data_IF_303802070834
#
_entry.id   IF_303802070834
#
_cell.length_a   1.000
_cell.length_b   1.000
_cell.length_c   1.000
_cell.angle_alpha   90.00
_cell.angle_beta   90.00
_cell.angle_gamma   90.00
#
_symmetry.space_group_name_H-M   'P 1'
#
loop_
_entity.id
_entity.type
_entity.pdbx_description
1 polymer ?
#
# COMPACT_ATOMS: atom_id res chain seq x y z
N UNK A 1 13.10 -25.36 -24.60
CA UNK A 1 13.30 -23.95 -24.34
C UNK A 1 13.01 -23.58 -23.05
N UNK A 2 14.32 -22.74 -22.81
CA UNK A 2 14.29 -22.86 -21.27
C UNK A 2 13.31 -21.18 -21.10
N UNK A 3 12.86 -21.19 -20.25
CA UNK A 3 11.34 -20.39 -19.88
C UNK A 3 11.96 -19.09 -19.82
N UNK A 4 10.79 -18.08 -20.20
CA UNK A 4 11.40 -16.42 -20.20
C UNK A 4 11.78 -16.02 -18.90
N UNK A 5 10.69 -17.00 -17.74
CA UNK A 5 11.30 -16.35 -16.20
C UNK A 5 11.17 -17.78 -15.25
N UNK A 6 11.71 -17.38 -14.31
CA UNK A 6 11.62 -18.56 -13.61
C UNK A 6 12.47 -18.05 -12.10
N UNK A 7 11.66 -18.03 -10.92
CA UNK A 7 11.80 -17.42 -9.90
C UNK A 7 11.54 -18.30 -8.49
N UNK A 8 12.30 -18.70 -6.95
CA UNK A 8 12.48 -19.60 -6.48
C UNK A 8 12.32 -18.47 -5.01
N UNK A 9 11.21 -18.46 -4.18
CA UNK A 9 11.29 -17.87 -3.05
C UNK A 9 11.42 -18.88 -1.69
N UNK A 10 11.99 -18.58 -0.83
CA UNK A 10 12.03 -19.62 0.56
C UNK A 10 10.76 -19.06 1.35
N UNK A 11 10.06 -17.89 1.16
CA UNK A 11 8.64 -17.80 1.92
C UNK A 11 7.77 -17.29 1.09
N UNK A 12 6.96 -18.19 0.57
CA UNK A 12 5.96 -17.92 0.38
C UNK A 12 4.90 -17.19 1.19
N UNK A 13 4.99 -16.67 2.30
CA UNK A 13 3.90 -15.64 2.82
C UNK A 13 4.28 -14.40 2.84
N UNK A 14 5.62 -14.33 2.52
CA UNK A 14 6.07 -12.69 2.27
C UNK A 14 5.45 -12.43 0.41
N UNK A 15 5.05 -13.42 -0.12
CA UNK A 15 4.80 -12.97 -1.07
C UNK A 15 3.29 -12.50 -1.49
N UNK A 16 2.26 -13.69 -0.85
CA UNK A 16 1.12 -13.67 -0.38
C UNK A 16 0.62 -12.47 0.72
N UNK A 17 1.74 -11.66 2.02
CA UNK A 17 1.39 -10.77 2.30
C UNK A 17 1.20 -9.41 1.91
N UNK A 18 2.41 -9.29 0.70
CA UNK A 18 2.65 -8.17 -0.05
C UNK A 18 1.23 -8.39 -1.15
N UNK A 19 0.87 -9.48 -2.20
CA UNK A 19 -0.02 -9.69 -2.66
C UNK A 19 -1.95 -9.62 -2.26
N UNK A 20 -1.60 -9.59 -1.03
CA UNK A 20 -3.17 -9.47 -0.34
C UNK A 20 -3.66 -8.05 -0.08
N UNK A 21 -2.33 -7.05 -0.11
CA UNK A 21 -2.71 -5.80 -0.16
C UNK A 21 -3.70 -5.14 -0.92
N UNK A 22 -3.01 -5.78 -2.49
CA UNK A 22 -3.79 -4.93 -3.18
C UNK A 22 -5.28 -6.10 -4.11
N UNK A 23 -5.23 -7.58 -2.99
CA UNK A 23 -6.68 -7.92 -3.71
C UNK A 23 -7.65 -7.50 -3.61
N UNK A 24 -8.10 -6.31 -3.99
CA UNK A 24 -9.82 -5.40 -3.88
C UNK A 24 -10.27 -5.41 -5.61
N UNK A 25 -9.13 -6.53 -6.21
CA UNK A 25 -9.89 -6.45 -7.55
C UNK A 25 -9.51 -7.47 -7.72
N UNK A 26 -10.22 -8.28 -9.21
CA UNK A 26 -10.32 -9.74 -9.26
C UNK A 26 -9.27 -10.38 -10.40
N UNK A 27 -9.10 -9.03 -11.43
CA UNK A 27 -7.50 -9.24 -12.13
C UNK A 27 -6.58 -8.54 -11.64
N UNK A 28 -5.52 -9.10 -11.96
CA UNK A 28 -3.50 -8.35 -11.85
C UNK A 28 -3.21 -8.49 -13.21
N UNK A 29 -2.52 -6.99 -13.18
CA UNK A 29 -1.65 -6.44 -14.24
C UNK A 29 -0.47 -7.19 -13.98
N UNK A 30 0.76 -8.79 -14.47
CA UNK A 30 1.88 -8.53 -14.03
C UNK A 30 2.41 -8.37 -15.19
N UNK A 31 3.52 -7.54 -14.83
CA UNK A 31 5.26 -7.42 -15.51
C UNK A 31 5.92 -7.53 -14.62
N UNK A 32 6.78 -9.05 -15.71
CA UNK A 32 8.66 -9.17 -15.29
C UNK A 32 9.15 -8.68 -15.78
N UNK A 33 10.02 -8.25 -14.84
CA UNK A 33 11.26 -7.22 -15.56
C UNK A 33 12.58 -8.02 -14.88
N UNK A 34 13.90 -7.60 -15.47
CA UNK A 34 15.02 -7.87 -14.66
C UNK A 34 15.48 -7.64 -13.28
N UNK A 35 14.44 -6.79 -12.33
CA UNK A 35 14.42 -5.96 -11.15
C UNK A 35 13.35 -7.01 -10.13
N UNK A 36 12.71 -7.55 -10.73
CA UNK A 36 11.70 -8.38 -9.78
C UNK A 36 10.40 -8.11 -10.76
N UNK A 37 9.04 -8.37 -10.31
CA UNK A 37 8.10 -8.66 -10.67
C UNK A 37 6.90 -7.68 -9.95
N UNK A 38 6.40 -6.78 -10.92
CA UNK A 38 5.21 -5.77 -11.02
C UNK A 38 3.95 -5.95 -10.76
N UNK A 39 3.07 -6.32 -9.98
CA UNK A 39 1.89 -6.84 -9.98
C UNK A 39 0.86 -4.89 -9.80
N UNK A 40 -0.39 -4.86 -10.93
CA UNK A 40 -0.79 -3.79 -10.52
C UNK A 40 -2.56 -3.93 -10.67
N UNK A 41 -3.31 -3.02 -10.09
CA UNK A 41 -4.81 -3.78 -9.92
C UNK A 41 -5.02 -2.27 -10.24
N UNK A 42 -6.35 -2.26 -11.00
CA UNK A 42 -6.90 -1.08 -11.48
C UNK A 42 -8.71 -0.81 -10.82
N UNK A 43 -8.90 0.04 -10.35
CA UNK A 43 -10.46 0.30 -10.25
C UNK A 43 -10.74 1.48 -11.01
N UNK A 44 -11.66 1.61 -12.10
CA UNK A 44 -12.67 2.55 -13.10
C UNK A 44 -11.55 3.72 -13.02
N UNK A 45 -10.38 3.88 -13.24
CA UNK A 45 -9.42 4.49 -13.67
C UNK A 45 -8.95 5.33 -12.76
N UNK A 46 -9.62 5.52 -11.30
CA UNK A 46 -9.45 6.48 -10.40
C UNK A 46 -8.65 6.06 -9.20
N UNK A 47 -8.52 4.63 -9.21
CA UNK A 47 -7.68 3.88 -7.96
C UNK A 47 -6.58 3.25 -8.62
N UNK A 48 -5.53 3.00 -8.46
CA UNK A 48 -4.36 1.78 -8.71
C UNK A 48 -3.46 1.41 -7.61
N UNK A 49 -3.76 -0.11 -7.25
CA UNK A 49 -2.98 -0.71 -6.31
C UNK A 49 -1.40 -0.92 -6.87
N UNK A 50 -0.65 -1.17 -6.25
CA UNK A 50 1.00 -1.81 -7.02
C UNK A 50 1.59 -2.06 -6.38
N UNK A 51 2.10 -3.42 -6.59
CA UNK A 51 3.15 -4.19 -5.80
C UNK A 51 4.50 -4.80 -6.16
N UNK A 52 5.72 -4.01 -5.81
CA UNK A 52 6.65 -4.66 -6.88
C UNK A 52 7.38 -5.82 -5.45
N UNK A 53 7.52 -6.68 -6.37
CA UNK A 53 8.35 -7.84 -5.42
C UNK A 53 9.66 -7.90 -6.29
N UNK A 54 10.51 -7.43 -5.51
CA UNK A 54 12.15 -6.88 -5.44
C UNK A 54 12.62 -8.61 -6.17
N UNK A 55 13.64 -8.81 -7.00
CA UNK A 55 14.51 -9.75 -7.09
C UNK A 55 15.10 -10.10 -5.73
N UNK A 56 15.36 -9.28 -4.85
CA UNK A 56 15.89 -9.50 -3.50
C UNK A 56 14.97 -10.83 -3.06
N UNK A 57 13.49 -10.96 -2.94
CA UNK A 57 12.86 -10.94 -2.17
C UNK A 57 12.82 -13.30 -2.50
N UNK A 58 13.35 -12.93 -3.57
CA UNK A 58 13.64 -14.56 -4.31
C UNK A 58 15.31 -15.38 -4.06
N UNK A 59 15.34 -16.41 -4.21
CA UNK A 59 16.41 -17.09 -3.69
C UNK A 59 17.40 -17.34 -4.98
N UNK A 60 16.18 -17.35 -5.83
CA UNK A 60 16.81 -17.62 -7.36
C UNK A 60 16.24 -16.76 -8.51
N UNK A 61 16.20 -15.66 -9.43
CA UNK A 61 15.47 -14.77 -9.99
C UNK A 61 16.50 -15.12 -11.65
N UNK A 62 15.71 -15.53 -12.33
CA UNK A 62 16.06 -15.63 -14.30
C UNK A 62 15.45 -15.22 -14.78
N UNK A 63 15.70 -14.28 -15.08
CA UNK A 63 14.66 -13.65 -16.89
C UNK A 63 15.73 -13.84 -17.64
N UNK A 64 15.18 -14.12 -18.98
CA UNK A 64 15.06 -14.55 -20.03
C UNK A 64 14.50 -13.64 -21.30
N UNK A 65 15.33 -12.49 -21.72
CA UNK A 65 14.78 -11.43 -22.21
C UNK A 65 14.03 -11.95 -23.86
N UNK A 66 12.65 -11.90 -23.94
CA UNK A 66 12.35 -11.93 -25.09
C UNK A 66 12.58 -11.29 -26.18
N UNK A 67 14.02 -11.75 -27.60
CA UNK A 67 14.71 -11.29 -28.41
C UNK A 67 13.91 -10.01 -28.97
N UNK A 68 14.42 -8.94 -29.08
CA UNK A 68 13.62 -7.78 -29.60
C UNK A 68 13.38 -7.52 -30.63
N UNK A 69 12.26 -8.08 -31.36
CA UNK A 69 11.68 -8.09 -32.70
C UNK A 69 12.09 -6.91 -33.39
N UNK A 70 13.31 -7.63 -34.01
CA UNK A 70 13.71 -6.11 -35.22
C UNK A 70 12.76 -5.64 -36.14
N UNK A 71 12.22 -4.40 -35.39
CA UNK A 71 11.42 -3.52 -36.78
C UNK A 71 12.51 -2.83 -37.79
N UNK A 72 12.68 -3.60 -39.02
CA UNK A 72 12.86 -3.08 -40.15
C UNK A 72 13.95 -1.81 -40.03
N UNK A 73 15.19 -1.87 -40.25
CA UNK A 73 16.32 -1.15 -40.14
C UNK A 73 15.96 0.14 -41.07
N UNK A 74 16.38 1.14 -40.08
CA UNK A 74 16.73 2.59 -40.19
C UNK A 74 16.71 3.49 -39.19
N UNK A 75 17.28 3.26 -38.34
CA UNK A 75 17.64 4.24 -37.30
C UNK A 75 19.01 4.84 -36.96
N UNK A 76 20.09 5.61 -36.88
CA UNK A 76 20.99 6.09 -36.67
C UNK A 76 20.84 5.88 -34.93
N UNK A 77 22.44 5.71 -34.80
CA UNK A 77 22.84 5.85 -33.19
C UNK A 77 22.10 6.91 -32.47
N UNK A 78 20.93 6.62 -31.41
CA UNK A 78 20.87 7.59 -30.86
C UNK A 78 20.35 6.61 -29.18
N UNK A 79 21.63 6.17 -28.52
CA UNK A 79 21.71 5.72 -27.57
C UNK A 79 20.94 6.20 -26.06
N UNK A 80 19.75 6.69 -26.45
CA UNK A 80 18.89 7.12 -25.85
C UNK A 80 17.29 6.32 -25.23
N UNK A 81 17.56 5.07 -24.28
CA UNK A 81 17.02 4.34 -23.99
C UNK A 81 15.60 3.36 -24.94
N UNK A 82 16.60 2.42 -25.76
CA UNK A 82 15.17 1.77 -26.64
C UNK A 82 14.83 1.17 -25.34
N UNK A 83 13.16 1.41 -25.32
CA UNK A 83 12.40 1.14 -24.10
C UNK A 83 11.72 -0.19 -24.47
N UNK A 84 12.46 -1.13 -23.03
CA UNK A 84 12.72 -2.38 -23.10
C UNK A 84 11.06 -2.57 -22.57
N UNK A 85 10.45 -3.73 -24.26
CA UNK A 85 9.43 -4.23 -24.20
C UNK A 85 9.48 -5.56 -22.99
N UNK A 86 9.15 -5.28 -21.70
CA UNK A 86 8.85 -6.33 -20.93
C UNK A 86 7.87 -7.36 -21.04
N UNK A 87 8.01 -8.28 -20.91
CA UNK A 87 6.47 -9.28 -21.06
C UNK A 87 5.37 -9.55 -20.12
N UNK A 88 4.53 -9.16 -20.46
CA UNK A 88 3.06 -8.98 -19.45
C UNK A 88 2.05 -9.67 -20.15
N UNK A 89 1.16 -9.66 -18.95
CA UNK A 89 -0.37 -9.76 -19.36
C UNK A 89 -1.16 -10.17 -17.78
N UNK A 90 -2.11 -10.43 -17.92
CA UNK A 90 -3.32 -10.27 -16.97
C UNK A 90 -3.10 -11.37 -16.23
N UNK A 91 -3.74 -11.71 -15.11
CA UNK A 91 -4.30 -13.12 -14.20
C UNK A 91 -5.34 -12.81 -13.34
N UNK A 92 -6.02 -13.81 -13.12
CA UNK A 92 -7.17 -13.85 -12.10
C UNK A 92 -5.96 -13.82 -10.02
N UNK A 93 -5.87 -12.91 -9.73
CA UNK A 93 -5.05 -12.40 -8.88
C UNK A 93 -6.30 -13.06 -7.51
N UNK A 94 -7.15 -13.28 -7.51
CA UNK A 94 -7.83 -14.32 -6.22
C UNK A 94 -7.33 -15.42 -6.60
N UNK A 95 -7.21 -16.41 -7.82
CA UNK A 95 -7.01 -17.66 -8.05
C UNK A 95 -5.17 -17.69 -7.51
N UNK A 96 -4.99 -16.59 -7.97
CA UNK A 96 -3.24 -16.60 -7.60
C UNK A 96 -3.41 -16.36 -5.78
N UNK A 97 -3.70 -15.53 -5.09
CA UNK A 97 -4.10 -15.34 -3.63
C UNK A 97 -4.93 -16.88 -3.22
N UNK A 98 -5.47 -17.21 -3.64
CA UNK A 98 -5.68 -18.94 -3.15
C UNK A 98 -4.84 -20.27 -3.11
N UNK A 99 -4.12 -19.79 -4.25
CA UNK A 99 -2.61 -20.86 -4.51
C UNK A 99 -1.89 -20.67 -3.57
N UNK A 100 -1.75 -19.30 -2.81
CA UNK A 100 -0.23 -19.16 -2.10
C UNK A 100 -0.85 -19.90 -1.19
N UNK A 101 -2.41 -19.63 -0.82
CA UNK A 101 -2.60 -20.18 0.66
C UNK A 101 -3.13 -21.49 0.74
N UNK A 102 -3.04 -22.18 -0.22
CA UNK A 102 -3.01 -24.29 -0.59
C UNK A 102 -2.89 -24.83 0.85
N UNK A 103 -1.82 -24.58 1.59
CA UNK A 103 -1.02 -24.56 2.63
C UNK A 103 -1.21 -24.28 4.11
N UNK A 104 -2.76 -23.68 4.02
CA UNK A 104 -3.22 -22.57 5.35
C UNK A 104 -2.28 -21.90 5.79
N UNK A 105 -2.20 -20.73 4.73
CA UNK A 105 -1.83 -19.40 5.55
C UNK A 105 -2.56 -18.30 5.75
N UNK A 106 -3.98 -19.01 5.86
CA UNK A 106 -4.77 -18.12 6.59
C UNK A 106 -4.68 -18.49 8.76
N UNK A 107 -4.57 -17.34 8.96
CA UNK A 107 -5.21 -17.18 10.26
C UNK A 107 -4.10 -17.40 11.27
N UNK A 108 -3.12 -17.63 11.30
CA UNK A 108 -1.77 -16.62 12.48
C UNK A 108 -1.86 -15.55 13.33
N UNK A 109 -3.25 -14.49 12.49
CA UNK A 109 -3.09 -13.11 13.14
C UNK A 109 -4.48 -12.82 14.15
N UNK A 110 -5.38 -14.03 14.43
CA UNK A 110 -6.35 -14.06 14.80
C UNK A 110 -6.62 -14.25 16.65
N UNK A 111 -6.13 -15.29 16.58
CA UNK A 111 -5.40 -15.93 17.83
C UNK A 111 -5.20 -15.18 19.32
N UNK A 112 -5.44 -13.92 19.12
CA UNK A 112 -4.19 -12.51 20.11
C UNK A 112 -5.63 -11.56 20.35
N UNK A 113 -6.71 -11.46 20.85
CA UNK A 113 -7.82 -10.75 21.29
C UNK A 113 -8.96 -11.79 21.72
N UNK A 114 -9.06 -12.17 22.70
CA UNK A 114 -9.85 -12.04 23.81
C UNK A 114 -9.99 -12.06 24.98
N UNK A 115 -10.67 -10.66 24.83
CA UNK A 115 -10.70 -10.50 26.78
C UNK A 115 -11.61 -11.57 27.62
N UNK A 116 -11.06 -11.71 28.49
CA UNK A 116 -11.44 -12.44 29.88
C UNK A 116 -12.07 -14.31 29.61
N UNK A 117 -11.34 -15.30 30.30
CA UNK A 117 -11.80 -16.10 31.35
C UNK A 117 -12.79 -16.96 30.77
N UNK A 118 -13.30 -17.82 29.92
CA UNK A 118 -13.79 -19.11 29.92
C UNK A 118 -12.85 -19.92 29.28
N UNK A 119 -12.91 -21.38 30.09
CA UNK A 119 -12.29 -22.21 29.58
C UNK A 119 -13.49 -23.03 29.13
N UNK A 120 -14.04 -22.78 27.61
CA UNK A 120 -14.52 -23.71 26.75
C UNK A 120 -13.75 -24.61 25.92
N UNK A 121 -13.69 -25.68 26.10
CA UNK A 121 -12.65 -27.16 25.60
C UNK A 121 -13.30 -27.49 24.25
N UNK A 122 -13.35 -26.68 23.37
CA UNK A 122 -14.03 -26.96 22.00
C UNK A 122 -12.59 -27.74 21.23
N UNK A 123 -12.99 -28.94 20.40
CA UNK A 123 -11.49 -29.57 20.51
C UNK A 123 -11.44 -28.74 19.26
N UNK A 124 -10.35 -27.94 19.05
CA UNK A 124 -9.31 -27.12 18.03
C UNK A 124 -8.79 -28.55 17.14
N UNK A 125 -9.15 -28.92 15.69
CA UNK A 125 -8.61 -29.61 15.12
C UNK A 125 -6.95 -29.55 15.19
N UNK A 126 -6.61 -30.80 15.50
CA UNK A 126 -4.97 -31.16 15.75
C UNK A 126 -4.10 -30.37 14.32
N UNK A 127 -4.84 -30.32 13.46
CA UNK A 127 -3.98 -29.63 11.93
C UNK A 127 -4.26 -28.17 11.65
N UNK A 128 -4.52 -27.15 12.90
CA UNK A 128 -3.96 -26.16 12.70
C UNK A 128 -2.31 -25.67 14.04
N UNK A 129 -1.72 -26.31 13.26
CA UNK A 129 -0.45 -26.48 14.17
C UNK A 129 0.11 -25.03 13.43
N UNK A 130 0.44 -23.49 13.58
CA UNK A 130 1.36 -22.55 13.20
C UNK A 130 3.25 -23.02 13.56
N UNK A 131 2.98 -24.40 13.62
CA UNK A 131 4.51 -25.36 13.49
C UNK A 131 4.77 -26.08 12.20
N UNK A 132 5.87 -25.02 11.77
CA UNK A 132 6.92 -25.50 10.46
C UNK A 132 6.29 -24.51 9.37
N UNK A 133 5.96 -23.54 9.47
CA UNK A 133 6.21 -22.30 9.04
C UNK A 133 7.62 -22.19 8.31
N UNK A 134 8.38 -22.75 8.44
CA UNK A 134 10.19 -23.02 8.01
C UNK A 134 9.74 -24.01 6.83
N UNK A 135 10.19 -23.14 5.72
CA UNK A 135 10.43 -24.09 4.60
C UNK A 135 9.13 -24.15 2.83
N UNK A 136 8.16 -23.46 3.34
CA UNK A 136 7.32 -23.11 2.37
C UNK A 136 8.40 -22.17 1.19
N UNK A 137 8.69 -23.11 -0.16
CA UNK A 137 9.38 -22.52 -1.14
C UNK A 137 8.15 -22.51 -2.27
N UNK A 138 8.20 -21.48 -2.81
CA UNK A 138 7.38 -20.98 -3.83
C UNK A 138 8.10 -20.49 -5.22
N UNK A 139 8.01 -21.54 -6.19
CA UNK A 139 8.69 -21.61 -7.76
C UNK A 139 7.67 -20.98 -8.80
N UNK A 140 7.79 -19.73 -8.85
CA UNK A 140 7.09 -19.24 -10.40
C UNK A 140 8.08 -19.49 -11.65
N UNK A 141 7.06 -19.40 -12.70
CA UNK A 141 7.98 -20.04 -13.68
C UNK A 141 6.65 -19.59 -14.90
N UNK A 142 7.39 -18.80 -15.72
CA UNK A 142 6.54 -18.42 -17.03
C UNK A 142 7.51 -18.83 -18.23
N UNK A 143 7.00 -20.00 -19.45
CA UNK A 143 7.65 -20.96 -20.28
C UNK A 143 7.77 -19.49 -21.64
N UNK A 144 7.10 -19.06 -22.26
CA UNK A 144 7.31 -18.20 -23.66
C UNK A 144 5.35 -17.26 -23.32
N UNK A 145 5.09 -16.36 -24.31
CA UNK A 145 4.06 -15.25 -24.58
C UNK A 145 2.92 -16.32 -24.49
N UNK A 146 1.96 -16.34 -23.80
CA UNK A 146 0.45 -16.61 -23.40
C UNK A 146 1.19 -18.38 -22.66
N UNK A 147 2.03 -18.39 -22.20
CA UNK A 147 1.38 -19.46 -21.81
C UNK A 147 0.86 -19.52 -20.30
N UNK A 148 0.86 -20.36 -19.71
CA UNK A 148 0.28 -20.20 -18.31
C UNK A 148 1.29 -19.73 -16.85
N UNK A 149 0.71 -19.06 -15.76
CA UNK A 149 2.12 -18.57 -15.04
C UNK A 149 1.63 -20.07 -14.02
N UNK A 150 2.63 -20.83 -13.99
CA UNK A 150 2.92 -21.22 -12.98
C UNK A 150 3.59 -21.45 -11.71
N UNK A 151 3.03 -21.72 -10.53
CA UNK A 151 3.46 -21.73 -9.42
C UNK A 151 3.29 -23.10 -8.85
N UNK A 152 4.51 -23.35 -8.39
CA UNK A 152 4.79 -24.69 -7.40
C UNK A 152 5.37 -23.92 -6.45
N UNK A 153 4.50 -25.24 -5.25
CA UNK A 153 4.35 -24.67 -3.96
C UNK A 153 4.99 -26.25 -2.86
N UNK A 154 6.17 -26.01 -2.47
CA UNK A 154 6.40 -27.08 -1.27
C UNK A 154 6.55 -27.39 -0.06
N UNK A 155 6.20 -27.80 0.61
CA UNK A 155 6.17 -28.00 1.72
C UNK A 155 5.74 -29.23 2.68
N UNK A 156 7.04 -29.70 3.50
CA UNK A 156 7.19 -31.18 3.84
C UNK A 156 7.10 -32.35 3.35
N UNK A 157 7.90 -32.31 1.88
CA UNK A 157 7.93 -32.67 1.16
C UNK A 157 6.58 -33.34 0.30
N UNK A 158 6.00 -32.51 0.29
CA UNK A 158 4.61 -32.54 -0.64
C UNK A 158 4.70 -31.23 -1.80
N UNK A 159 4.48 -31.29 -3.01
CA UNK A 159 4.71 -30.31 -3.67
C UNK A 159 3.31 -30.26 -4.44
N UNK A 160 2.71 -28.91 -4.46
CA UNK A 160 1.54 -28.92 -5.51
C UNK A 160 2.03 -27.78 -6.35
N UNK A 161 1.28 -27.97 -7.51
CA UNK A 161 1.62 -26.90 -9.03
C UNK A 161 0.65 -26.68 -9.12
N UNK A 162 0.28 -25.27 -9.43
CA UNK A 162 -0.90 -24.60 -10.08
C UNK A 162 -0.74 -24.08 -11.29
N UNK A 163 -1.62 -24.03 -12.60
CA UNK A 163 -1.10 -23.18 -13.79
C UNK A 163 -2.46 -22.34 -13.82
N UNK A 164 -2.04 -21.29 -13.76
CA UNK A 164 -2.78 -19.58 -13.64
C UNK A 164 -2.80 -19.68 -15.19
N UNK A 165 -4.24 -19.41 -15.58
CA UNK A 165 -4.13 -18.93 -17.27
C UNK A 165 -3.97 -17.60 -17.64
N UNK A 166 -3.38 -17.15 -17.92
CA UNK A 166 -2.61 -15.67 -18.35
C UNK A 166 -3.92 -15.15 -19.73
N UNK A 167 -3.90 -13.68 -19.47
CA UNK A 167 -4.86 -12.98 -20.16
C UNK A 167 -4.14 -11.92 -21.15
N UNK A 168 -4.59 -11.62 -22.12
CA UNK A 168 -4.39 -10.07 -22.62
C UNK A 168 -5.64 -9.45 -22.31
N UNK A 169 -5.02 -7.77 -22.21
CA UNK A 169 -5.84 -6.89 -22.34
C UNK A 169 -6.75 -6.68 -23.82
N UNK A 170 -7.91 -6.46 -23.50
CA UNK A 170 -8.78 -5.66 -24.92
C UNK A 170 -8.56 -4.05 -24.78
N UNK A 171 -7.45 -3.06 -24.08
CA UNK A 171 -6.97 -2.02 -24.19
C UNK A 171 -6.19 -2.18 -25.00
N UNK A 172 -6.57 -1.47 -26.34
CA UNK A 172 -5.49 -1.43 -27.26
C UNK A 172 -3.98 -0.45 -27.05
N UNK A 173 -4.04 0.02 -25.88
CA UNK A 173 -2.79 0.05 -25.29
C UNK A 173 -2.13 -0.70 -24.68
N UNK A 174 -2.40 -1.54 -24.16
CA UNK A 174 -2.07 -3.10 -23.81
C UNK A 174 -0.83 -3.43 -24.42
N UNK A 175 0.11 -3.21 -23.89
CA UNK A 175 1.30 -4.13 -24.25
C UNK A 175 2.46 -2.87 -25.31
N UNK A 176 1.99 -1.91 -24.87
CA UNK A 176 2.83 -0.92 -25.66
C UNK A 176 3.42 -0.15 -25.02
N UNK A 177 4.67 0.26 -25.20
CA UNK A 177 5.53 1.18 -24.48
C UNK A 177 4.50 2.28 -23.81
N UNK A 178 3.82 2.83 -24.18
CA UNK A 178 2.84 4.37 -23.82
C UNK A 178 1.85 3.74 -23.09
N UNK A 179 1.46 2.64 -23.17
CA UNK A 179 -0.03 2.34 -23.08
C UNK A 179 -0.18 0.82 -21.50
N UNK A 180 -0.21 1.64 -20.35
CA UNK A 180 -1.36 1.95 -19.48
C UNK A 180 -0.74 3.27 -18.37
N UNK A 181 -0.97 3.74 -18.40
CA UNK A 181 -0.42 5.31 -17.64
C UNK A 181 -0.54 5.15 -16.29
N UNK A 182 0.05 4.36 -15.45
CA UNK A 182 -0.34 4.49 -14.32
C UNK A 182 -0.82 6.10 -13.79
N UNK A 183 -2.10 5.75 -12.56
CA UNK A 183 -2.45 7.09 -12.52
C UNK A 183 -1.31 8.35 -12.01
N UNK A 184 -0.98 9.41 -13.05
CA UNK A 184 -0.09 10.33 -13.10
C UNK A 184 0.21 10.73 -11.92
N UNK A 185 1.79 10.75 -11.00
CA UNK A 185 2.10 11.71 -9.23
C UNK A 185 3.20 12.19 -10.38
N UNK A 186 2.67 13.82 -10.61
CA UNK A 186 3.77 15.03 -10.43
C UNK A 186 4.65 15.00 -9.67
N UNK A 187 5.90 13.88 -9.61
CA UNK A 187 7.00 13.88 -8.79
C UNK A 187 7.65 15.28 -8.35
N UNK A 188 7.93 16.02 -9.37
CA UNK A 188 8.48 17.05 -9.19
C UNK A 188 7.92 18.68 -8.82
N UNK A 189 5.99 18.33 -8.39
CA UNK A 189 4.44 19.41 -8.22
C UNK A 189 4.22 18.41 -6.82
N UNK A 190 4.93 17.76 -5.84
CA UNK A 190 4.72 17.52 -4.78
C UNK A 190 4.62 18.59 -3.54
N UNK A 191 3.12 19.06 -2.85
CA UNK A 191 2.68 20.08 -2.44
C UNK A 191 2.68 19.48 -0.45
N UNK A 192 1.94 18.29 -0.98
CA UNK A 192 1.80 17.53 0.43
C UNK A 192 2.87 16.00 0.87
N UNK A 193 3.52 16.00 2.07
CA UNK A 193 4.14 14.61 2.04
C UNK A 193 4.01 14.83 3.48
N UNK A 194 3.76 13.42 4.06
CA UNK A 194 3.26 13.27 5.39
C UNK A 194 4.25 11.90 5.47
N UNK A 195 4.55 11.56 6.39
CA UNK A 195 4.86 9.86 7.05
C UNK A 195 4.75 9.60 8.76
N UNK A 196 4.03 8.95 8.36
CA UNK A 196 3.54 8.47 10.07
C UNK A 196 3.43 6.80 9.90
N UNK A 197 2.87 6.15 11.43
CA UNK A 197 2.72 4.92 11.86
C UNK A 197 1.35 5.15 10.94
N UNK A 198 1.71 3.72 10.44
CA UNK A 198 0.21 3.38 9.13
C UNK A 198 -1.04 2.97 9.93
N UNK A 199 -0.62 2.48 11.24
CA UNK A 199 -2.10 2.24 12.02
C UNK A 199 -2.69 3.58 13.14
N UNK A 200 -2.30 4.46 12.85
CA UNK A 200 -2.69 6.01 13.09
C UNK A 200 -4.05 6.10 12.12
N UNK A 201 -3.19 5.86 10.54
CA UNK A 201 -4.57 6.23 8.98
C UNK A 201 -5.26 5.88 9.42
N UNK A 202 -4.72 3.68 10.04
CA UNK A 202 -5.81 2.27 10.05
C UNK A 202 -7.20 3.07 10.77
N UNK A 203 -6.90 3.33 11.92
CA UNK A 203 -7.90 3.66 12.97
C UNK A 203 -8.46 4.54 12.39
N UNK A 204 -7.89 6.15 11.71
CA UNK A 204 -8.81 7.18 11.19
C UNK A 204 -9.67 6.66 10.53
N UNK A 205 -9.46 5.63 9.55
CA UNK A 205 -10.24 5.75 8.44
C UNK A 205 -11.27 4.32 9.07
N UNK A 206 -10.83 3.62 9.60
CA UNK A 206 -12.20 2.89 10.26
C UNK A 206 -12.82 3.19 11.34
N UNK A 207 -12.44 4.34 11.69
CA UNK A 207 -13.28 5.10 12.73
C UNK A 207 -14.19 6.02 11.91
N UNK A 208 -13.74 7.09 10.93
CA UNK A 208 -14.44 7.53 9.84
C UNK A 208 -16.01 6.45 8.95
N UNK A 209 -15.36 5.16 8.80
CA UNK A 209 -16.12 4.10 8.03
C UNK A 209 -17.11 3.95 8.89
N UNK A 210 -17.27 4.04 10.54
CA UNK A 210 -18.52 3.96 10.88
C UNK A 210 -19.90 4.80 11.08
N UNK A 211 -19.36 5.70 10.08
CA UNK A 211 -20.50 6.95 9.91
C UNK A 211 -21.02 6.65 8.25
N UNK A 212 -20.65 5.46 7.96
CA UNK A 212 -20.79 5.25 5.86
C UNK A 212 -20.61 6.56 5.46
N UNK A 213 -19.74 7.18 5.77
CA UNK A 213 -19.17 8.52 4.55
C UNK A 213 -19.37 7.87 3.10
N UNK A 214 -19.41 9.16 1.88
CA UNK A 214 -19.12 8.82 0.67
C UNK A 214 -17.75 9.04 0.07
N UNK A 215 -17.21 10.48 0.88
CA UNK A 215 -16.26 11.22 0.72
C UNK A 215 -15.47 11.40 1.88
N UNK A 216 -14.50 11.60 1.14
CA UNK A 216 -13.49 11.53 2.29
C UNK A 216 -12.54 12.78 2.10
N UNK A 217 -12.45 13.61 2.83
CA UNK A 217 -11.78 15.48 2.64
C UNK A 217 -10.17 15.05 3.51
N UNK A 218 -9.34 15.15 2.73
CA UNK A 218 -7.35 15.16 3.22
C UNK A 218 -7.86 15.95 3.38
N UNK A 219 -6.98 17.70 4.44
CA UNK A 219 -6.94 18.45 4.64
C UNK A 219 -5.68 18.58 5.22
N UNK A 220 -4.76 19.56 5.49
CA UNK A 220 -2.99 19.77 5.75
C UNK A 220 -2.89 21.38 5.14
N UNK A 221 -2.42 21.79 6.69
CA UNK A 221 -1.73 23.02 6.36
C UNK A 221 -0.46 23.21 7.14
N UNK A 222 0.70 23.86 6.59
CA UNK A 222 1.97 24.06 7.78
C UNK A 222 1.53 24.99 8.68
N UNK A 223 1.13 26.42 8.54
CA UNK A 223 0.59 27.34 9.13
C UNK A 223 -0.18 27.13 10.63
N UNK A 224 -1.84 26.63 10.60
CA UNK A 224 -2.78 26.87 11.09
C UNK A 224 -3.13 25.38 11.56
N UNK A 225 -3.51 25.41 12.73
CA UNK A 225 -3.85 23.98 13.48
C UNK A 225 -5.42 24.10 12.83
N UNK A 226 -6.07 22.86 12.31
CA UNK A 226 -5.78 21.53 12.46
C UNK A 226 -4.50 21.20 11.07
N UNK A 227 -3.24 20.79 11.76
CA UNK A 227 -2.20 20.43 10.94
C UNK A 227 -2.03 19.23 9.79
N UNK A 228 -2.89 18.36 10.55
CA UNK A 228 -3.12 17.36 9.08
C UNK A 228 -4.73 16.76 9.93
N UNK A 229 -6.38 16.70 9.15
CA UNK A 229 -7.20 16.62 9.25
C UNK A 229 -8.21 15.91 8.11
N UNK A 230 -8.47 14.84 9.02
CA UNK A 230 -9.53 13.76 7.34
C UNK A 230 -10.72 13.77 8.08
N UNK A 231 -11.41 14.03 7.57
CA UNK A 231 -12.94 13.86 7.36
C UNK A 231 -13.74 12.96 6.36
N UNK A 232 -14.85 12.95 6.75
CA UNK A 232 -15.87 11.88 6.39
C UNK A 232 -17.12 12.80 6.11
N UNK A 233 -17.59 12.48 4.90
CA UNK A 233 -18.81 13.25 4.44
C UNK A 233 -19.64 12.71 3.77
N UNK A 234 -20.98 13.12 3.63
CA UNK A 234 -21.78 12.39 2.24
C UNK A 234 -22.95 11.64 2.49
N UNK A 235 -22.22 11.21 3.86
CA UNK A 235 -23.07 9.72 4.46
C UNK A 235 -24.65 10.07 4.60
N UNK A 236 -25.85 9.24 5.51
CA UNK A 236 -26.70 9.87 6.56
C UNK A 236 -26.39 10.15 7.88
N UNK A 237 -25.36 10.29 8.27
CA UNK A 237 -24.78 10.98 9.76
C UNK A 237 -24.16 12.29 9.21
N UNK A 238 -23.76 12.99 10.07
CA UNK A 238 -23.56 14.17 10.21
C UNK A 238 -22.32 13.80 9.93
N UNK A 239 -21.13 14.75 9.12
CA UNK A 239 -19.76 14.80 9.40
C UNK A 239 -18.97 14.39 10.38
N UNK A 240 -18.11 13.57 10.29
CA UNK A 240 -16.69 13.08 11.19
C UNK A 240 -15.85 13.58 11.19
N UNK A 241 -15.01 13.93 12.20
CA UNK A 241 -13.14 14.19 11.88
C UNK A 241 -12.32 13.47 12.53
N UNK A 242 -11.47 13.53 12.01
CA UNK A 242 -9.78 12.62 12.82
C UNK A 242 -9.05 14.08 12.51
N UNK A 243 -8.43 14.70 13.22
CA UNK A 243 -7.46 15.59 14.09
C UNK A 243 -6.03 15.34 14.02
N UNK A 244 -4.80 15.06 13.57
CA UNK A 244 -3.50 15.02 14.04
C UNK A 244 -2.97 15.78 14.68
N UNK A 245 -2.45 15.84 15.92
CA UNK A 245 -1.43 16.60 16.34
C UNK A 245 -0.44 16.93 15.64
N UNK A 246 0.75 17.60 15.45
CA UNK A 246 1.94 17.30 15.40
C UNK A 246 3.32 18.00 16.21
N UNK A 247 4.51 17.86 15.88
CA UNK A 247 5.17 18.57 16.91
C UNK A 247 5.41 19.83 17.16
N UNK A 248 5.18 20.20 16.14
CA UNK A 248 4.77 21.43 15.97
C UNK A 248 4.26 22.60 16.92
N UNK A 249 2.78 21.75 17.27
CA UNK A 249 1.88 22.26 18.04
C UNK A 249 2.23 22.09 19.91
N UNK A 250 3.08 20.86 20.16
CA UNK A 250 3.57 20.92 21.42
C UNK A 250 4.77 22.08 22.10
N UNK A 251 5.18 22.59 20.73
CA UNK A 251 6.03 23.73 21.22
C UNK A 251 5.51 25.04 22.12
N UNK A 252 4.24 25.47 21.52
CA UNK A 252 3.35 26.73 21.87
C UNK A 252 2.95 26.13 23.31
N UNK A 253 2.21 25.12 23.42
CA UNK A 253 1.93 24.35 24.47
C UNK A 253 2.29 24.23 26.16
N UNK A 254 3.50 23.98 25.83
CA UNK A 254 4.33 24.18 27.01
C UNK A 254 4.93 25.80 27.63
N UNK A 255 4.83 26.72 26.98
CA UNK A 255 4.89 27.68 27.08
C UNK A 255 4.36 28.55 27.94
N UNK A 256 3.51 27.50 28.97
CA UNK A 256 1.81 28.56 29.65
C UNK A 256 2.06 28.03 31.40
N UNK A 257 3.04 26.74 31.52
CA UNK A 257 2.94 26.46 32.49
C UNK A 257 3.99 27.11 34.05
N UNK A 258 3.80 28.14 34.29
CA UNK A 258 4.33 28.67 35.28
C UNK A 258 4.32 28.13 36.88
N UNK A 259 4.81 26.64 36.92
CA UNK A 259 4.56 26.55 38.11
C UNK A 259 6.22 26.34 38.63
N UNK A 260 5.34 27.19 40.44
CA UNK A 260 6.84 27.08 41.25
C UNK A 260 7.24 25.79 41.59
N UNK A 261 8.74 26.12 42.31
CA UNK A 261 9.26 25.10 43.31
C UNK A 261 9.70 23.46 42.90
N UNK A 262 10.95 23.78 42.54
CA UNK A 262 11.52 22.68 42.58
C UNK A 262 11.30 21.07 43.71
N UNK A 263 11.40 20.14 43.24
CA UNK A 263 11.89 18.81 43.50
C UNK A 263 11.28 17.45 42.90
N UNK A 264 12.12 16.59 42.69
CA UNK A 264 12.10 15.20 42.03
C UNK A 264 11.58 14.29 40.94
N UNK A 265 12.60 13.86 40.28
CA UNK A 265 12.89 12.96 39.28
C UNK A 265 11.68 12.40 38.39
N UNK A 266 10.64 12.72 38.00
CA UNK A 266 9.48 12.13 37.30
C UNK A 266 10.18 12.08 35.41
N UNK A 267 10.54 11.24 34.96
CA UNK A 267 10.85 11.25 33.04
C UNK A 267 9.10 11.41 32.92
N UNK A 268 9.51 12.01 32.03
CA UNK A 268 7.47 12.53 31.21
C UNK A 268 8.30 11.78 30.16
N UNK A 269 7.65 10.64 29.82
CA UNK A 269 7.05 9.62 28.86
C UNK A 269 6.82 10.65 27.48
N UNK A 270 7.17 11.98 27.36
CA UNK A 270 6.14 12.44 25.90
C UNK A 270 5.84 11.61 25.03
N UNK A 271 4.43 11.53 24.77
CA UNK A 271 3.37 11.33 23.69
C UNK A 271 4.32 11.16 22.51
N UNK A 272 4.77 10.45 21.51
CA UNK A 272 5.20 10.24 20.36
C UNK A 272 4.17 11.21 19.71
N UNK A 273 5.21 11.89 18.78
CA UNK A 273 4.29 12.78 17.58
C UNK A 273 3.32 11.74 16.72
N UNK A 274 1.65 11.63 16.05
CA UNK A 274 2.12 11.20 15.39
C UNK A 274 2.06 11.34 13.82
N UNK A 275 2.83 12.01 13.11
CA UNK A 275 3.84 12.33 12.34
C UNK A 275 5.50 12.20 12.53
N UNK A 276 6.14 11.51 11.80
CA UNK A 276 7.63 11.16 11.76
C UNK A 276 8.21 12.11 11.13
N UNK A 277 7.24 12.69 9.49
CA UNK A 277 7.62 13.84 8.88
C UNK A 277 6.35 14.62 8.32
N UNK A 278 6.42 15.92 8.23
CA UNK A 278 5.18 16.99 7.90
C UNK A 278 5.69 17.41 6.84
N UNK A 279 5.72 17.65 5.90
CA UNK A 279 5.82 18.55 4.89
C UNK A 279 4.48 19.23 4.04
N UNK A 280 4.38 20.18 4.09
CA UNK A 280 3.22 21.01 3.57
C UNK A 280 3.22 22.38 2.92
N UNK A 281 3.91 22.08 1.45
CA UNK A 281 4.37 23.80 0.81
C UNK A 281 3.37 23.67 -0.44
N UNK A 282 2.12 24.14 -0.26
CA UNK A 282 1.39 24.61 -1.71
C UNK A 282 1.97 25.19 -2.21
N UNK A 283 1.95 26.18 -3.81
CA UNK A 283 1.98 27.34 -3.96
C UNK A 283 1.40 28.52 -3.88
N UNK A 284 1.59 29.67 -3.87
CA UNK A 284 1.13 30.67 -3.40
C UNK A 284 -0.58 30.71 -3.60
N UNK A 285 -0.86 30.23 -5.10
CA UNK A 285 -1.91 30.36 -5.37
C UNK A 285 -3.10 29.79 -5.04
N UNK A 286 -2.34 28.64 -3.91
CA UNK A 286 -3.43 27.69 -3.24
C UNK A 286 -3.75 27.74 -1.74
N UNK A 287 -3.20 29.17 -1.61
CA UNK A 287 -3.28 29.60 -0.08
C UNK A 287 -2.73 28.59 0.37
N UNK A 288 -2.68 29.17 2.13
CA UNK A 288 -2.00 28.19 3.07
C UNK A 288 -2.72 26.61 3.34
N UNK A 289 -3.40 26.06 3.25
CA UNK A 289 -4.13 24.82 3.03
C UNK A 289 -4.86 23.94 1.99
N UNK A 290 -3.92 22.68 1.78
CA UNK A 290 -4.22 22.12 1.21
C UNK A 290 -5.45 20.62 1.61
N UNK A 291 -6.64 20.90 0.55
CA UNK A 291 -7.40 20.57 0.80
C UNK A 291 -8.25 19.83 -0.14
N UNK A 292 -8.29 18.17 -0.39
CA UNK A 292 -8.77 16.91 -1.19
C UNK A 292 -9.55 16.58 -1.14
N UNK A 293 -10.79 16.18 -1.62
CA UNK A 293 -11.34 15.21 -1.49
C UNK A 293 -11.53 13.53 -2.49
N UNK A 294 -11.80 12.77 -1.91
CA UNK A 294 -11.85 11.47 -2.57
C UNK A 294 -12.77 10.56 -2.36
N UNK A 295 -13.05 9.52 -2.81
CA UNK A 295 -14.45 8.22 -2.77
C UNK A 295 -13.48 7.81 -1.12
N UNK A 296 -14.76 7.80 -0.50
CA UNK A 296 -13.77 7.07 0.51
C UNK A 296 -13.92 5.21 0.61
N UNK A 297 -14.89 4.80 -0.21
CA UNK A 297 -14.99 3.73 -0.49
C UNK A 297 -13.98 3.26 -1.50
N UNK A 298 -12.70 3.60 -2.17
CA UNK A 298 -11.74 3.27 -2.85
C UNK A 298 -10.81 3.36 -1.80
N UNK A 299 -10.72 4.14 -0.83
CA UNK A 299 -9.76 4.47 0.26
C UNK A 299 -9.86 3.79 1.02
N UNK A 300 -10.61 3.18 1.70
CA UNK A 300 -10.92 1.90 2.20
C UNK A 300 -10.57 0.73 1.59
N UNK A 301 -10.29 0.60 0.19
CA UNK A 301 -9.56 -1.15 -0.10
C UNK A 301 -8.60 -1.35 0.03
N UNK A 302 -7.74 -0.25 0.37
CA UNK A 302 -6.57 0.30 0.56
C UNK A 302 -5.96 -0.35 2.25
N UNK A 303 -6.92 -0.58 3.45
CA UNK A 303 -7.26 -1.13 4.89
C UNK A 303 -6.43 -2.25 4.60
N UNK A 304 -6.06 -3.31 4.00
CA UNK A 304 -6.05 -4.21 3.81
C UNK A 304 -3.83 -4.15 4.21
N UNK A 305 -3.40 -3.08 3.31
CA UNK A 305 -2.11 -2.21 3.05
C UNK A 305 -2.21 -1.40 4.77
N UNK A 306 -3.16 -0.63 5.17
CA UNK A 306 -2.70 0.08 6.08
C UNK A 306 -2.32 -0.73 7.20
N UNK A 307 -3.18 -1.84 7.60
CA UNK A 307 -3.15 -2.84 8.94
C UNK A 307 -1.92 -3.95 8.84
N UNK A 308 -1.01 -3.90 7.38
CA UNK A 308 0.30 -4.80 7.22
C UNK A 308 1.30 -3.02 7.45
N UNK A 309 1.14 -2.50 7.01
CA UNK A 309 2.53 -1.68 7.09
C UNK A 309 2.57 -0.86 8.54
N UNK A 310 4.09 -0.90 8.35
CA UNK A 310 4.39 -0.56 9.60
C UNK A 310 4.52 1.43 9.61
N UNK A 311 4.71 1.53 8.45
CA UNK A 311 4.70 3.04 7.64
C UNK A 311 3.82 3.39 6.80
N UNK A 312 3.40 4.74 6.60
CA UNK A 312 2.94 5.07 5.72
C UNK A 312 3.08 6.27 4.66
N UNK A 313 3.32 6.95 3.74
CA UNK A 313 3.76 8.20 3.05
C UNK A 313 2.90 8.32 2.53
N UNK A 314 2.10 9.47 3.13
CA UNK A 314 0.99 9.72 2.32
C UNK A 314 1.49 11.32 1.16
N UNK A 315 1.60 11.56 0.36
CA UNK A 315 1.79 12.30 -0.66
C UNK A 315 0.55 12.97 -1.95
N UNK A 316 0.65 14.01 -1.90
CA UNK A 316 -0.51 15.04 -2.79
C UNK A 316 0.03 15.48 -3.86
N UNK A 317 -0.09 15.80 -5.51
CA UNK A 317 0.50 16.56 -6.41
C UNK A 317 -0.25 17.72 -6.17
N UNK A 318 0.37 18.62 -6.98
CA UNK A 318 -0.48 19.91 -7.37
C UNK A 318 -1.55 20.01 -8.32
N UNK A 319 -1.89 18.46 -8.77
CA UNK A 319 -3.53 17.88 -9.66
C UNK A 319 -4.06 17.28 -8.74
N UNK A 320 -3.85 16.85 -7.41
CA UNK A 320 -4.89 16.41 -6.06
C UNK A 320 -4.95 15.30 -6.38
N UNK A 321 -3.41 14.24 -7.22
CA UNK A 321 -3.57 12.79 -7.34
C UNK A 321 -2.70 12.65 -5.68
N UNK A 322 -3.58 12.01 -5.19
CA UNK A 322 -3.01 10.81 -3.88
C UNK A 322 -2.25 9.97 -4.03
N UNK A 323 -1.44 9.83 -3.79
CA UNK A 323 -0.42 8.41 -3.46
C UNK A 323 -0.21 8.02 -1.73
N UNK A 324 -0.58 6.90 -1.35
CA UNK A 324 -0.59 5.93 -0.24
C UNK A 324 0.66 4.99 -0.61
N UNK A 325 1.69 5.30 0.05
CA UNK A 325 3.46 4.15 0.40
C UNK A 325 3.39 3.60 1.28
N UNK A 326 3.19 2.31 1.01
CA UNK A 326 3.10 1.10 2.38
C UNK A 326 4.01 0.54 2.75
N UNK A 327 5.21 0.82 3.77
CA UNK A 327 6.41 0.35 3.97
C UNK A 327 5.53 -0.96 4.74
N UNK A 328 5.72 -2.37 4.40
CA UNK A 328 5.42 -3.30 4.84
C UNK A 328 7.41 -4.09 4.93
N UNK A 329 7.26 -4.39 6.36
CA UNK A 329 8.49 -4.98 6.96
C UNK A 329 8.02 -6.60 7.00
N UNK A 330 8.80 -7.42 6.11
CA UNK A 330 9.08 -8.52 5.99
C UNK A 330 9.86 -9.24 7.26
N UNK A 331 9.63 -9.79 8.17
CA UNK A 331 10.63 -10.43 9.31
C UNK A 331 10.07 -12.22 8.84
N UNK A 332 11.32 -13.06 8.72
CA UNK A 332 11.09 -14.03 8.96
C UNK A 332 10.72 -14.49 10.79
N UNK A 333 9.31 -15.45 10.90
CA UNK A 333 8.94 -15.29 12.25
C UNK A 333 10.66 -14.77 13.57
N UNK A 334 10.23 -14.07 14.42
CA UNK A 334 10.92 -14.22 15.82
C UNK A 334 10.15 -15.06 16.41
N UNK A 335 10.64 -16.36 16.68
CA UNK A 335 10.26 -17.66 18.30
C UNK A 335 10.36 -16.57 19.24
N UNK A 336 9.78 -16.42 20.10
CA UNK A 336 10.12 -15.94 21.40
C UNK A 336 10.51 -17.32 21.80
N UNK A 337 11.73 -17.99 22.19
CA UNK A 337 12.14 -18.98 22.88
C UNK A 337 13.36 -19.64 22.05
N UNK A 338 14.19 -19.08 21.13
CA UNK A 338 14.90 -19.80 21.02
C UNK A 338 16.93 -18.74 21.38
N UNK A 339 17.13 -18.70 22.51
CA UNK A 339 18.06 -18.63 23.37
C UNK A 339 19.51 -19.01 22.61
N UNK A 340 20.11 -18.74 20.85
CA UNK A 340 20.96 -18.95 20.34
C UNK A 340 21.67 -18.15 20.00
N UNK A 341 22.62 -17.86 19.53
CA UNK A 341 22.97 -16.88 18.65
C UNK A 341 22.88 -16.92 17.08
N UNK A 342 21.24 -16.81 16.84
CA UNK A 342 20.73 -17.03 15.69
C UNK A 342 21.21 -15.64 14.83
N UNK A 343 22.04 -15.97 13.67
CA UNK A 343 22.62 -15.27 12.39
C UNK A 343 21.12 -14.31 11.90
N UNK A 344 21.22 -12.96 12.14
CA UNK A 344 20.30 -11.84 11.90
C UNK A 344 19.99 -12.47 10.56
N UNK A 345 18.76 -12.77 10.37
CA UNK A 345 17.75 -12.77 9.53
C UNK A 345 17.24 -11.22 8.84
N UNK A 346 17.83 -11.00 7.80
CA UNK A 346 17.44 -9.88 6.80
C UNK A 346 16.16 -9.64 7.24
N UNK A 347 15.83 -8.62 7.89
CA UNK A 347 14.56 -7.83 7.75
C UNK A 347 14.27 -7.03 6.43
N UNK A 348 13.39 -7.92 5.75
CA UNK A 348 13.13 -7.22 4.20
C UNK A 348 12.13 -6.03 4.53
N UNK A 349 12.51 -5.14 3.55
CA UNK A 349 11.44 -3.71 3.49
C UNK A 349 10.91 -3.91 1.82
N UNK A 350 9.55 -4.10 1.79
CA UNK A 350 9.07 -3.96 0.26
C UNK A 350 7.77 -3.23 0.62
N UNK A 351 7.53 -2.37 -0.45
CA UNK A 351 6.36 -1.35 -0.36
C UNK A 351 5.28 -1.54 -1.07
N UNK A 352 4.00 -1.24 -1.05
CA UNK A 352 2.52 -1.07 -1.47
C UNK A 352 2.19 0.25 -1.53
N UNK A 353 2.39 0.82 -3.07
CA UNK A 353 2.05 1.70 -3.19
C UNK A 353 0.30 1.92 -3.79
N UNK A 354 -0.29 2.66 -3.32
CA UNK A 354 -1.22 3.11 -4.11
C UNK A 354 -1.97 4.54 -4.51
N UNK A 355 -2.28 4.69 -5.50
CA UNK A 355 -2.61 5.74 -6.24
C UNK A 355 -4.02 6.40 -6.29
N UNK A 356 -4.91 7.37 -6.21
CA UNK A 356 -6.07 7.65 -6.17
C UNK A 356 -6.15 9.04 -6.68
N UNK A 357 -7.25 9.12 -7.94
CA UNK A 357 -7.62 10.68 -8.18
C UNK A 357 -8.46 11.42 -7.84
N UNK A 358 -8.43 12.41 -7.31
CA UNK A 358 -9.14 13.51 -6.71
C UNK A 358 -10.48 13.24 -7.07
N UNK A 359 -11.68 13.36 -6.41
CA UNK A 359 -13.26 14.40 -6.48
C UNK A 359 -12.85 15.48 -7.12
N UNK A 360 -13.71 15.61 -8.80
CA UNK A 360 -13.62 16.71 -9.05
C UNK A 360 -14.29 17.86 -8.54
N UNK A 361 -13.81 18.98 -8.06
CA UNK A 361 -14.00 20.22 -6.96
C UNK A 361 -15.60 20.75 -7.53
N UNK A 362 -16.09 20.02 -6.57
CA UNK A 362 -17.81 21.10 -6.75
C UNK A 362 -17.41 22.19 -6.21
N UNK A 363 -17.08 23.18 -6.88
CA UNK A 363 -16.60 24.71 -6.58
C UNK A 363 -17.68 24.97 -5.10
N UNK A 364 -16.70 25.41 -4.39
CA UNK A 364 -17.35 25.91 -3.20
C UNK A 364 -18.79 26.76 -3.51
N UNK A 365 -20.08 26.63 -3.50
CA UNK A 365 -21.54 27.09 -4.45
C UNK A 365 -21.94 28.06 -2.96
N UNK A 366 -20.88 28.10 -2.10
CA UNK A 366 -20.77 28.91 -0.63
C UNK A 366 -20.62 30.66 -1.30
N UNK A 367 -21.17 31.09 -2.33
CA UNK A 367 -21.15 32.36 -2.87
C UNK A 367 -21.90 33.34 -2.06
N UNK A 368 -21.31 33.61 -1.14
CA UNK A 368 -21.39 35.15 -0.96
C UNK A 368 -23.19 35.51 -0.62
N UNK A 369 -23.33 35.06 0.71
CA UNK A 369 -24.98 35.87 1.00
C UNK A 369 -24.55 37.09 1.13
N UNK A 370 -25.00 38.10 0.97
CA UNK A 370 -24.44 39.21 0.83
C UNK A 370 -25.20 40.04 1.98
N UNK A 371 -23.68 41.04 2.94
CA UNK A 371 -23.75 41.80 3.56
C UNK A 371 -25.10 42.94 2.78
N UNK A 372 -25.75 43.40 3.19
CA UNK A 372 -26.09 45.03 2.88
C UNK A 372 -27.46 44.80 3.37
N UNK A 373 -28.08 45.13 4.92
CA UNK A 373 -29.25 45.78 5.21
C UNK A 373 -28.49 47.25 5.76
N UNK A 374 -28.33 47.89 5.13
CA UNK A 374 -28.96 49.60 5.34
C UNK A 374 -29.97 50.15 5.02
N UNK A 375 -30.68 50.87 5.99
CA UNK A 375 -31.83 51.91 5.60
C UNK A 375 -33.12 51.40 5.06
N UNK A 376 -34.49 51.57 5.78
CA UNK A 376 -34.82 52.50 5.31
C UNK A 376 -36.26 52.70 6.57
#
# INVERSE_FOLDING_TARGET
MEPIFSAVSNDAYHLYTLLRCIGFAEKARIQITPDGIRFSVEESRVMQGLVFLDRALFTTYTFNAPPLQNRNGNALDDEESAEDIYPQFLISLTALLETLQIFGIGDASQSSFLPNGSLQNTPSGAFTSPALLLGRTCALRYSSPGSPLCITLSESGVTTTCELTTYESDDPSFGSAGGEVDIPLQRDAIIMKIIMRSAWLYNAINELDATNPTTLTISASSKTAPFLSLSGSGGPFSESSVKFSTDKEKVDSEANYKNLQDDGVKRARLAPAVTETFQVNPPSSMGSLVKENYRFALIRKASRAMAAASKVSIRGDIQGVLSLQFMIELGSGNIEGEVGPTRGGARHVSFVDFRFVPLAGQEDADGAENGDSEGW
#
